data_IF_921325630328
#
_entry.id   IF_921325630328
#
_cell.length_a   1.000
_cell.length_b   1.000
_cell.length_c   1.000
_cell.angle_alpha   90.00
_cell.angle_beta   90.00
_cell.angle_gamma   90.00
#
_symmetry.space_group_name_H-M   'P 1'
#
loop_
_entity.id
_entity.type
_entity.pdbx_description
1 polymer ?
#
# COMPACT_ATOMS: atom_id res chain seq x y z
N UNK A 1 -3.64 -3.95 16.50
CA UNK A 1 -4.92 -3.14 17.17
C UNK A 1 -6.09 -3.53 16.80
N UNK A 2 -6.14 -3.72 15.20
CA UNK A 2 -7.58 -4.21 14.32
C UNK A 2 -7.97 -5.71 14.11
N UNK A 3 -6.90 -6.65 14.47
CA UNK A 3 -7.42 -7.99 14.78
C UNK A 3 -8.61 -8.43 15.59
N UNK A 4 -8.25 -8.20 17.14
CA UNK A 4 -9.58 -8.29 17.99
C UNK A 4 -10.80 -7.71 17.26
N UNK A 5 -10.53 -6.83 16.97
CA UNK A 5 -12.16 -5.37 16.70
C UNK A 5 -12.69 -6.49 15.47
N UNK A 6 -12.01 -6.66 15.07
CA UNK A 6 -12.64 -7.45 13.11
C UNK A 6 -12.92 -8.92 13.46
N UNK A 7 -12.68 -9.41 15.00
CA UNK A 7 -13.07 -10.80 15.32
C UNK A 7 -13.98 -11.10 16.00
N UNK A 8 -14.66 -9.38 16.92
CA UNK A 8 -15.60 -9.04 17.22
C UNK A 8 -16.86 -8.64 16.11
N UNK A 9 -16.35 -8.00 15.57
CA UNK A 9 -17.18 -7.77 14.11
C UNK A 9 -17.83 -9.13 13.42
N UNK A 10 -17.37 -10.40 13.87
CA UNK A 10 -17.43 -11.39 13.00
C UNK A 10 -16.87 -11.72 11.94
N UNK A 11 -15.54 -11.37 11.55
CA UNK A 11 -15.32 -11.31 10.45
C UNK A 11 -14.47 -12.74 10.39
N UNK A 12 -14.24 -13.48 9.03
CA UNK A 12 -13.22 -14.67 8.74
C UNK A 12 -11.82 -14.86 9.17
N UNK A 13 -11.22 -15.35 9.84
CA UNK A 13 -9.70 -14.91 9.99
C UNK A 13 -8.71 -14.96 8.34
N UNK A 14 -9.24 -15.49 7.62
CA UNK A 14 -8.91 -15.41 5.88
C UNK A 14 -8.71 -13.93 5.65
N UNK A 15 -10.26 -13.31 5.93
CA UNK A 15 -10.50 -11.75 5.94
C UNK A 15 -9.65 -11.17 6.25
N UNK A 16 -9.27 -11.17 7.77
CA UNK A 16 -8.94 -10.60 8.22
C UNK A 16 -7.26 -10.64 8.10
N UNK A 17 -6.68 -11.29 7.95
CA UNK A 17 -5.54 -11.74 6.94
C UNK A 17 -5.26 -10.78 5.88
N UNK A 18 -6.19 -10.85 5.25
CA UNK A 18 -6.00 -10.27 3.76
C UNK A 18 -6.13 -8.86 4.05
N UNK A 19 -7.34 -8.41 4.52
CA UNK A 19 -7.06 -6.87 4.60
C UNK A 19 -5.96 -6.21 5.61
N UNK A 20 -5.73 -6.76 6.63
CA UNK A 20 -3.85 -6.56 7.07
C UNK A 20 -3.05 -6.23 5.74
N UNK A 21 -2.45 -7.35 5.02
CA UNK A 21 -2.29 -7.46 4.33
C UNK A 21 -2.30 -6.12 3.22
N UNK A 22 -3.29 -6.23 2.75
CA UNK A 22 -3.55 -4.81 1.48
C UNK A 22 -2.96 -3.74 2.55
N UNK A 23 -3.47 -3.50 3.99
CA UNK A 23 -3.66 -2.17 4.12
C UNK A 23 -2.44 -2.36 4.46
N UNK A 24 -1.15 -3.38 4.76
CA UNK A 24 0.59 -2.92 5.30
C UNK A 24 1.15 -2.30 3.83
N UNK A 25 0.56 -3.27 2.58
CA UNK A 25 1.24 -3.25 1.58
C UNK A 25 0.51 -1.55 0.84
N UNK A 26 -0.26 -1.17 1.37
CA UNK A 26 -1.18 0.24 0.73
C UNK A 26 -0.58 1.58 1.73
N UNK A 27 -0.28 1.19 2.78
CA UNK A 27 0.76 2.00 3.97
C UNK A 27 2.25 2.34 3.52
N UNK A 28 2.60 1.20 3.03
CA UNK A 28 4.04 1.61 2.57
C UNK A 28 4.70 2.10 1.49
N UNK A 29 3.57 1.28 0.58
CA UNK A 29 3.82 1.87 -1.48
C UNK A 29 3.83 3.45 -1.12
N UNK A 30 4.41 4.15 -1.83
CA UNK A 30 4.09 5.56 -2.52
C UNK A 30 3.78 6.36 -1.57
N UNK A 31 4.23 6.30 0.21
CA UNK A 31 4.21 7.70 0.94
C UNK A 31 6.05 8.02 0.79
N UNK A 32 5.65 9.55 0.59
CA UNK A 32 6.90 10.14 0.84
C UNK A 32 7.71 9.69 1.72
N UNK A 33 7.25 9.72 2.68
CA UNK A 33 8.29 9.27 4.32
C UNK A 33 8.59 7.63 4.12
N UNK A 34 8.25 6.86 2.91
CA UNK A 34 8.70 5.56 3.11
C UNK A 34 9.99 4.92 2.88
N UNK A 35 10.79 3.94 3.27
CA UNK A 35 12.19 3.98 3.26
C UNK A 35 12.34 3.20 2.06
N UNK A 36 11.24 2.22 1.82
CA UNK A 36 11.23 1.30 0.16
C UNK A 36 10.82 2.57 -1.05
N UNK A 37 10.07 3.42 -0.57
CA UNK A 37 10.01 4.47 -1.65
C UNK A 37 11.30 5.79 -1.87
N UNK A 38 11.76 5.90 -0.54
CA UNK A 38 13.42 6.55 -0.66
C UNK A 38 14.34 6.32 -1.22
N UNK A 39 14.61 4.89 -0.56
CA UNK A 39 15.55 3.95 -0.98
C UNK A 39 15.69 3.57 -2.72
N UNK A 40 14.56 3.69 -3.64
CA UNK A 40 14.49 3.75 -4.84
C UNK A 40 14.32 5.13 -5.63
N UNK A 41 14.03 5.73 -5.22
CA UNK A 41 14.20 7.48 -5.66
C UNK A 41 15.88 7.99 -5.57
N UNK A 42 16.71 7.27 -4.25
CA UNK A 42 17.83 7.35 -4.21
C UNK A 42 19.05 7.03 -5.25
N UNK A 43 18.68 5.78 -5.76
CA UNK A 43 18.78 5.38 -6.87
C UNK A 43 18.98 5.86 -8.32
N UNK A 44 17.85 6.04 -8.32
CA UNK A 44 17.34 6.85 -9.96
C UNK A 44 17.85 8.07 -9.83
N UNK A 45 18.13 8.69 -8.71
CA UNK A 45 18.21 10.15 -8.82
C UNK A 45 20.06 10.63 -8.38
N UNK A 46 20.05 8.99 -9.33
CA UNK A 46 21.62 9.46 -9.10
C UNK A 46 22.02 10.57 -10.55
N UNK A 47 21.59 10.80 -11.18
CA UNK A 47 21.77 12.03 -12.10
C UNK A 47 21.95 13.32 -11.84
N UNK A 48 20.59 13.31 -10.61
CA UNK A 48 20.18 14.76 -10.66
C UNK A 48 18.69 14.50 -11.33
N UNK A 49 18.11 13.84 -12.25
CA UNK A 49 17.18 14.51 -12.76
C UNK A 49 15.56 13.90 -12.54
N UNK A 50 15.99 13.21 -11.16
CA UNK A 50 14.53 12.58 -10.71
C UNK A 50 14.05 13.20 -9.40
N UNK A 51 13.00 13.09 -9.94
CA UNK A 51 11.89 13.88 -8.73
C UNK A 51 11.29 13.01 -7.71
N UNK A 52 11.93 12.50 -6.54
CA UNK A 52 10.73 11.97 -5.64
C UNK A 52 9.38 11.70 -5.88
N UNK A 53 8.93 13.12 -5.39
CA UNK A 53 7.44 12.72 -5.59
C UNK A 53 6.78 12.98 -7.38
N UNK A 54 7.08 13.85 -7.91
CA UNK A 54 6.56 13.54 -9.16
C UNK A 54 6.73 12.22 -9.90
N UNK A 55 7.91 11.68 -9.73
CA UNK A 55 8.18 10.47 -10.76
C UNK A 55 8.40 8.91 -9.47
N UNK A 56 8.47 9.35 -8.39
CA UNK A 56 7.64 7.79 -7.67
C UNK A 56 6.90 7.74 -6.80
N UNK A 57 6.80 9.41 -6.24
CA UNK A 57 5.10 9.11 -5.40
C UNK A 57 3.85 8.78 -6.07
N UNK A 58 3.76 10.05 -6.81
CA UNK A 58 2.81 10.30 -7.85
C UNK A 58 2.42 8.54 -8.91
N UNK A 59 2.85 8.15 -9.58
CA UNK A 59 2.70 7.43 -10.32
C UNK A 59 2.22 5.94 -9.48
N UNK A 60 3.43 5.82 -8.14
CA UNK A 60 2.94 4.61 -7.48
C UNK A 60 1.78 4.91 -6.45
N UNK A 61 1.22 6.00 -6.25
CA UNK A 61 -0.03 5.68 -5.57
C UNK A 61 -1.34 5.65 -6.58
N UNK A 62 -1.32 6.18 -7.89
CA UNK A 62 -2.25 6.20 -9.10
C UNK A 62 -2.30 4.76 -9.40
N UNK A 63 -0.75 4.01 -9.77
CA UNK A 63 -0.96 2.53 -10.86
C UNK A 63 -1.05 1.48 -9.11
N UNK A 64 -0.20 1.69 -8.28
CA UNK A 64 -0.08 0.77 -7.49
C UNK A 64 -1.02 0.34 -6.51
N UNK A 65 -1.29 2.11 -5.44
CA UNK A 65 -2.05 2.01 -4.34
C UNK A 65 -3.77 1.75 -4.93
N UNK A 66 -3.66 2.75 -5.88
CA UNK A 66 -5.09 2.96 -6.59
C UNK A 66 -5.55 1.74 -6.82
N UNK A 67 -5.07 0.55 -7.59
CA UNK A 67 -5.26 -0.55 -8.06
C UNK A 67 -5.76 -1.57 -6.93
N UNK A 68 -4.14 -1.68 -6.13
CA UNK A 68 -4.50 -2.06 -4.87
C UNK A 68 -5.90 -2.19 -3.91
N UNK A 69 -6.31 -0.82 -3.65
CA UNK A 69 -7.29 -0.54 -3.32
C UNK A 69 -9.07 -1.15 -3.35
N UNK A 70 -8.77 -0.69 -5.05
CA UNK A 70 -10.17 -1.33 -5.72
C UNK A 70 -9.65 -3.06 -5.85
N UNK A 71 -9.22 -3.63 -6.29
CA UNK A 71 -8.92 -5.09 -6.33
C UNK A 71 -9.43 -5.88 -4.40
N UNK A 72 -8.04 -5.10 -3.99
CA UNK A 72 -8.63 -5.64 -2.25
C UNK A 72 -9.87 -5.69 -2.18
N UNK A 73 -10.31 -4.71 -2.34
CA UNK A 73 -11.77 -3.70 -1.57
C UNK A 73 -12.85 -4.81 -2.25
N UNK A 74 -12.60 -5.16 -4.01
CA UNK A 74 -13.43 -6.14 -4.27
C UNK A 74 -13.16 -7.46 -3.73
N UNK A 75 -12.07 -8.43 -3.48
CA UNK A 75 -11.95 -9.50 -3.00
C UNK A 75 -12.24 -9.79 -1.58
N UNK A 76 -12.69 -8.52 -0.74
CA UNK A 76 -12.50 -8.45 0.41
C UNK A 76 -13.86 -8.70 0.80
N UNK A 77 -15.17 -8.60 -0.27
CA UNK A 77 -16.27 -8.73 -0.23
C UNK A 77 -16.92 -10.09 -0.52
N UNK A 78 -15.89 -11.11 -1.10
CA UNK A 78 -16.22 -12.24 -0.93
C UNK A 78 -15.54 -13.16 -0.05
N UNK A 79 -14.71 -12.87 0.85
CA UNK A 79 -13.61 -13.66 1.86
C UNK A 79 -14.88 -13.79 3.36
#
# INVERSE_FOLDING_TARGET
>A
LFCPICLELGFSIALIIFILGVAGALGDAGSPASETTMGTTVGLNADKQHDHIKDTCIPTFIFYNGSLLILGSIIAMFL
#
